data_IF_346663605638
#
_entry.id   IF_346663605638
#
_cell.length_a   1.000
_cell.length_b   1.000
_cell.length_c   1.000
_cell.angle_alpha   90.00
_cell.angle_beta   90.00
_cell.angle_gamma   90.00
#
_symmetry.space_group_name_H-M   'P 1'
#
loop_
_entity.id
_entity.type
_entity.pdbx_description
1 polymer ?
#
# COMPACT_ATOMS: atom_id res chain seq x y z
N UNK A 1 -28.50 103.33 25.64
CA UNK A 1 -28.59 103.95 24.27
C UNK A 1 -28.15 105.47 25.21
N UNK A 2 -26.76 106.19 24.69
CA UNK A 2 -25.64 105.61 24.68
C UNK A 2 -24.52 106.99 24.91
N UNK A 3 -23.41 105.78 24.47
CA UNK A 3 -22.46 106.54 24.40
C UNK A 3 -22.63 108.16 24.17
N UNK A 4 -21.60 108.99 24.46
CA UNK A 4 -20.04 108.69 25.06
C UNK A 4 -19.54 110.46 25.40
N UNK A 5 -19.00 110.60 26.39
CA UNK A 5 -17.13 111.14 26.21
C UNK A 5 -16.87 110.91 27.84
N UNK A 6 -15.34 110.04 27.70
CA UNK A 6 -15.07 110.06 28.69
C UNK A 6 -13.60 110.01 28.22
N UNK A 7 -12.92 110.74 29.19
CA UNK A 7 -11.55 111.55 28.93
C UNK A 7 -10.26 110.75 28.63
N UNK A 8 -9.21 111.35 27.55
CA UNK A 8 -8.26 111.39 26.96
C UNK A 8 -7.27 110.37 27.88
N UNK A 9 -7.31 109.23 28.52
CA UNK A 9 -6.61 108.62 29.08
C UNK A 9 -4.95 107.92 27.96
N UNK A 10 -4.14 108.78 27.85
CA UNK A 10 -2.85 108.59 27.15
C UNK A 10 -1.96 107.26 27.91
N UNK A 11 -1.91 106.38 27.02
CA UNK A 11 -1.72 105.05 27.51
C UNK A 11 -0.11 105.34 27.06
N UNK A 12 0.85 105.91 27.78
CA UNK A 12 2.29 105.48 27.54
C UNK A 12 2.02 103.56 27.97
N UNK A 13 2.85 102.85 27.02
CA UNK A 13 3.36 101.47 27.88
C UNK A 13 4.45 101.69 29.03
N UNK A 14 3.97 100.79 29.93
CA UNK A 14 4.78 100.63 31.19
C UNK A 14 5.11 99.24 30.67
N UNK A 15 6.99 100.15 30.33
CA UNK A 15 8.13 98.48 30.22
C UNK A 15 7.97 98.12 31.21
N UNK A 16 7.96 97.06 31.82
CA UNK A 16 8.96 96.16 32.97
C UNK A 16 10.30 96.44 32.91
N UNK A 17 10.80 97.28 33.90
CA UNK A 17 11.95 97.87 34.06
C UNK A 17 12.86 96.41 34.52
N UNK A 18 13.60 96.04 33.58
CA UNK A 18 14.63 94.76 33.84
C UNK A 18 15.57 95.45 34.06
N UNK A 19 15.93 95.30 35.27
CA UNK A 19 17.56 95.95 35.85
C UNK A 19 18.69 95.44 35.86
N UNK A 20 18.99 95.51 34.11
CA UNK A 20 20.22 95.40 33.50
C UNK A 20 21.40 96.11 34.03
N UNK A 21 22.31 95.58 34.27
CA UNK A 21 23.17 96.53 34.89
C UNK A 21 23.67 97.45 34.13
N UNK A 22 24.15 96.82 32.95
CA UNK A 22 24.85 97.34 31.38
C UNK A 22 23.77 98.75 30.67
N UNK A 23 22.80 99.23 31.31
CA UNK A 23 21.61 100.21 30.90
C UNK A 23 21.41 101.12 31.81
N UNK A 24 21.65 100.50 32.92
CA UNK A 24 21.39 101.61 34.13
C UNK A 24 21.93 102.58 34.00
N UNK A 25 22.91 103.29 34.15
CA UNK A 25 23.85 104.48 33.40
C UNK A 25 22.94 105.37 32.07
N UNK A 26 22.23 104.36 31.28
CA UNK A 26 21.84 105.02 30.27
C UNK A 26 19.58 105.67 30.77
N UNK A 27 19.61 105.03 31.76
CA UNK A 27 18.52 105.37 32.02
C UNK A 27 18.32 106.83 32.80
N UNK A 28 19.25 106.78 33.54
CA UNK A 28 19.71 108.32 34.70
C UNK A 28 19.71 109.56 33.40
N UNK A 29 20.32 108.95 31.92
CA UNK A 29 20.81 109.79 31.09
C UNK A 29 19.40 110.28 29.98
N UNK A 30 18.85 108.85 29.90
CA UNK A 30 17.13 109.63 29.02
C UNK A 30 16.10 110.14 30.32
N UNK A 31 16.35 109.91 31.81
CA UNK A 31 15.56 110.79 32.73
C UNK A 31 15.83 112.46 32.60
N UNK A 32 17.44 112.48 32.36
CA UNK A 32 18.02 114.19 32.03
C UNK A 32 17.35 114.46 30.28
N UNK A 33 17.34 113.41 29.62
CA UNK A 33 17.10 114.52 28.82
C UNK A 33 15.24 114.31 28.24
N UNK A 34 14.81 113.76 28.88
CA UNK A 34 13.08 113.76 29.19
C UNK A 34 13.22 115.58 30.30
N UNK A 35 13.62 115.15 31.29
CA UNK A 35 13.38 116.60 32.02
C UNK A 35 13.83 117.71 31.35
N UNK A 36 14.94 117.84 30.38
CA UNK A 36 15.84 118.76 30.12
C UNK A 36 14.91 119.49 28.50
N UNK A 37 14.68 118.42 28.11
CA UNK A 37 14.16 118.36 26.18
C UNK A 37 12.31 117.54 26.03
N UNK A 38 12.04 117.50 26.84
CA UNK A 38 10.64 116.89 26.63
C UNK A 38 9.17 117.90 27.12
N UNK A 39 9.59 118.76 27.53
CA UNK A 39 8.96 120.02 26.63
C UNK A 39 9.41 121.37 26.31
N UNK A 40 10.57 121.16 25.63
CA UNK A 40 11.12 122.34 25.06
C UNK A 40 10.75 122.26 23.82
N UNK A 41 9.88 123.79 23.07
CA UNK A 41 9.45 123.97 21.76
C UNK A 41 10.57 124.77 21.30
N UNK A 42 11.22 124.23 20.11
CA UNK A 42 12.15 125.41 19.40
C UNK A 42 11.76 125.73 18.00
N UNK A 43 11.54 127.41 17.70
CA UNK A 43 10.92 128.15 17.15
C UNK A 43 12.66 127.74 16.15
N UNK A 44 12.90 126.52 14.69
CA UNK A 44 13.63 126.29 14.22
C UNK A 44 13.50 127.24 12.61
N UNK A 45 12.41 128.16 12.62
CA UNK A 45 12.76 129.55 11.54
C UNK A 45 13.35 130.22 12.04
N UNK A 46 14.09 130.43 12.91
CA UNK A 46 14.97 131.08 13.29
C UNK A 46 16.29 130.33 13.53
N UNK A 47 17.37 131.58 12.96
CA UNK A 47 19.09 131.11 13.25
C UNK A 47 19.23 130.44 14.46
N UNK A 48 18.92 130.87 15.52
CA UNK A 48 19.29 130.58 17.05
C UNK A 48 18.66 129.26 17.04
N UNK A 49 17.24 129.08 17.23
CA UNK A 49 16.27 127.75 17.45
C UNK A 49 16.80 126.89 16.28
N UNK A 50 17.02 127.21 15.28
CA UNK A 50 17.91 126.07 14.33
C UNK A 50 19.10 125.67 14.68
N UNK A 51 20.00 126.15 15.48
CA UNK A 51 21.11 126.00 16.51
C UNK A 51 20.40 124.80 17.14
N UNK A 52 19.95 125.37 18.17
CA UNK A 52 19.79 124.39 19.43
C UNK A 52 19.30 123.60 19.15
N UNK A 53 18.29 123.50 18.02
CA UNK A 53 17.63 122.31 17.66
C UNK A 53 18.80 120.71 17.11
N UNK A 54 20.10 121.79 16.78
CA UNK A 54 21.04 120.80 16.39
C UNK A 54 21.51 120.01 17.20
N UNK A 55 21.83 121.05 18.90
CA UNK A 55 22.43 120.72 19.55
C UNK A 55 21.49 119.42 20.21
N UNK A 56 20.61 119.82 20.50
CA UNK A 56 19.27 118.90 21.17
C UNK A 56 19.40 117.70 20.29
N UNK A 57 19.77 117.70 18.91
CA UNK A 57 19.30 116.51 18.01
C UNK A 57 20.46 115.86 18.64
N UNK A 58 21.68 116.00 18.32
CA UNK A 58 22.80 115.29 18.58
C UNK A 58 22.69 114.73 19.96
N UNK A 59 22.85 115.39 21.54
CA UNK A 59 22.33 115.01 22.84
C UNK A 59 21.71 113.53 22.62
N UNK A 60 20.06 114.12 22.32
CA UNK A 60 19.60 112.44 22.33
C UNK A 60 19.77 111.06 21.29
N UNK A 61 20.77 111.79 20.21
CA UNK A 61 21.20 111.12 19.03
C UNK A 61 22.54 110.01 19.59
N UNK A 62 23.15 110.88 20.23
CA UNK A 62 24.43 110.18 20.93
C UNK A 62 24.54 109.38 21.96
N UNK A 63 23.13 109.72 23.21
CA UNK A 63 22.36 108.66 24.02
C UNK A 63 22.18 107.33 23.08
N UNK A 64 21.03 107.74 22.20
CA UNK A 64 20.79 106.37 21.62
C UNK A 64 21.63 105.34 21.07
N UNK A 65 22.73 106.41 20.39
CA UNK A 65 23.81 105.24 19.93
C UNK A 65 24.80 104.39 20.95
N UNK A 66 25.05 105.05 22.21
CA UNK A 66 25.61 104.80 23.71
C UNK A 66 24.69 103.61 23.70
N UNK A 67 23.62 103.55 23.70
CA UNK A 67 22.37 102.69 23.79
C UNK A 67 22.72 101.20 23.44
N UNK A 68 22.77 101.38 21.58
CA UNK A 68 22.79 100.48 20.49
C UNK A 68 24.62 99.89 21.16
N UNK A 69 25.47 100.66 21.42
CA UNK A 69 26.93 99.96 21.62
C UNK A 69 26.71 99.46 22.76
N UNK A 70 26.14 99.65 23.83
CA UNK A 70 25.88 99.04 25.25
C UNK A 70 24.93 97.09 24.63
N UNK A 71 24.39 97.47 23.98
CA UNK A 71 23.35 96.34 23.35
C UNK A 71 24.36 95.23 22.51
N UNK A 72 24.94 95.79 21.78
CA UNK A 72 26.57 95.14 20.84
C UNK A 72 27.12 94.67 21.47
N UNK A 73 27.78 95.22 23.01
CA UNK A 73 28.74 94.73 23.64
C UNK A 73 28.49 94.11 24.74
N UNK A 74 26.82 94.27 25.26
CA UNK A 74 26.59 93.05 26.48
C UNK A 74 26.59 91.31 25.87
N UNK A 75 26.21 91.75 24.68
CA UNK A 75 25.56 90.83 23.81
C UNK A 75 26.85 89.38 23.25
N UNK A 76 27.91 90.03 23.23
CA UNK A 76 29.37 90.01 23.60
C UNK A 76 29.98 88.39 24.06
N UNK A 77 29.40 88.33 25.08
CA UNK A 77 30.22 87.58 26.40
C UNK A 77 29.12 86.29 25.93
N UNK A 78 27.72 86.26 25.83
CA UNK A 78 26.64 85.49 25.65
C UNK A 78 26.94 84.51 24.89
N UNK A 79 26.70 85.38 23.35
CA UNK A 79 27.30 84.89 22.07
C UNK A 79 28.73 84.21 21.77
N UNK A 80 29.61 84.58 22.88
CA UNK A 80 30.70 83.88 22.88
C UNK A 80 30.43 82.20 24.02
N UNK A 81 30.10 82.54 24.62
CA UNK A 81 29.41 80.98 25.58
C UNK A 81 28.76 80.19 24.74
N UNK A 82 27.87 80.64 24.19
CA UNK A 82 27.08 79.80 23.10
C UNK A 82 27.78 79.11 21.69
N UNK A 83 28.89 79.54 21.16
CA UNK A 83 29.31 79.37 20.41
C UNK A 83 30.72 78.03 21.23
N UNK A 84 31.32 78.33 22.43
CA UNK A 84 32.05 77.37 23.09
C UNK A 84 31.86 76.37 23.43
N UNK A 85 30.10 76.66 24.12
CA UNK A 85 28.88 75.18 24.47
C UNK A 85 29.15 74.56 23.14
N UNK A 86 28.30 74.91 22.33
CA UNK A 86 28.49 74.05 20.92
C UNK A 86 29.47 73.75 20.65
N UNK A 87 31.02 74.19 20.56
CA UNK A 87 31.98 73.51 19.95
C UNK A 87 32.37 72.52 20.96
N UNK A 88 32.10 72.68 22.48
CA UNK A 88 32.42 71.17 23.34
C UNK A 88 31.51 70.47 23.44
N UNK A 89 30.52 70.75 22.98
CA UNK A 89 29.20 69.77 22.25
C UNK A 89 29.82 68.65 21.30
N UNK A 90 30.25 69.26 20.06
CA UNK A 90 30.29 68.52 18.92
C UNK A 90 31.91 67.76 19.16
N UNK A 91 32.82 68.26 20.03
CA UNK A 91 34.22 67.23 21.07
C UNK A 91 34.07 66.54 21.60
N UNK A 92 32.48 66.54 22.74
CA UNK A 92 32.22 65.36 23.09
C UNK A 92 31.94 64.25 22.43
N UNK A 93 31.15 64.74 21.36
CA UNK A 93 30.44 63.65 20.24
C UNK A 93 31.41 62.67 19.40
N UNK A 94 32.40 63.71 18.64
CA UNK A 94 33.53 63.22 18.10
C UNK A 94 34.26 62.24 18.86
N UNK A 95 34.62 62.73 20.34
CA UNK A 95 35.89 61.78 21.23
C UNK A 95 34.79 60.54 21.08
N UNK A 96 33.46 60.77 21.52
CA UNK A 96 32.15 59.45 21.67
C UNK A 96 32.42 58.27 20.76
N UNK A 97 32.32 58.83 19.84
CA UNK A 97 32.58 58.00 18.38
C UNK A 97 33.83 57.35 18.25
N UNK A 98 34.67 58.31 18.20
CA UNK A 98 36.53 57.75 18.29
C UNK A 98 36.68 56.69 19.16
N UNK A 99 36.03 56.75 20.59
CA UNK A 99 36.25 55.44 21.42
C UNK A 99 35.46 54.70 21.21
N UNK A 100 34.28 54.52 20.79
CA UNK A 100 32.81 53.27 20.15
C UNK A 100 34.01 52.41 19.03
N UNK A 101 34.52 53.17 18.26
CA UNK A 101 35.22 52.67 17.12
C UNK A 101 36.40 51.73 17.38
N UNK A 102 37.11 52.93 18.59
CA UNK A 102 38.58 52.05 19.52
C UNK A 102 38.13 50.56 20.10
N UNK A 103 36.61 50.34 20.53
CA UNK A 103 36.25 49.47 21.21
C UNK A 103 35.77 48.24 20.79
N UNK A 104 35.44 48.58 19.47
CA UNK A 104 34.66 47.87 18.27
C UNK A 104 35.55 47.07 17.67
N UNK A 105 37.13 47.77 17.14
CA UNK A 105 38.05 47.33 16.58
C UNK A 105 38.78 46.42 17.67
N UNK A 106 38.71 46.48 18.94
CA UNK A 106 39.22 45.42 19.70
C UNK A 106 38.21 44.26 19.86
N UNK A 107 37.24 44.65 20.07
CA UNK A 107 36.25 43.00 19.81
C UNK A 107 35.89 42.41 18.68
N UNK A 108 35.81 43.44 17.58
CA UNK A 108 35.73 42.43 16.13
C UNK A 108 36.48 41.05 16.34
N UNK A 109 37.90 41.41 16.29
CA UNK A 109 38.75 40.16 15.89
C UNK A 109 38.66 38.83 17.22
N UNK A 110 38.03 39.55 17.98
CA UNK A 110 37.61 38.38 19.16
C UNK A 110 36.27 37.62 18.95
N UNK A 111 35.33 38.50 18.44
CA UNK A 111 34.24 37.71 18.33
C UNK A 111 34.11 36.77 16.89
N UNK A 112 35.06 37.32 16.07
CA UNK A 112 35.10 36.46 14.66
C UNK A 112 36.08 35.10 15.14
N UNK A 113 37.10 35.60 16.52
CA UNK A 113 37.85 34.14 16.52
C UNK A 113 36.79 33.21 17.50
N UNK A 114 35.85 33.80 18.17
CA UNK A 114 34.98 33.35 19.12
C UNK A 114 34.00 32.71 17.80
N UNK A 115 33.26 33.24 16.64
CA UNK A 115 32.85 32.29 15.48
C UNK A 115 33.25 31.24 14.99
N UNK A 116 34.19 31.42 14.43
CA UNK A 116 35.56 30.49 14.00
C UNK A 116 35.23 29.18 14.95
N UNK A 117 35.87 29.53 15.80
CA UNK A 117 36.05 28.30 17.24
C UNK A 117 34.51 27.28 17.52
N UNK A 118 33.54 28.00 17.63
CA UNK A 118 32.60 27.70 17.71
C UNK A 118 31.74 27.16 16.36
N UNK A 119 32.44 27.29 15.39
CA UNK A 119 32.14 26.77 14.64
C UNK A 119 32.77 25.34 14.13
N UNK A 120 34.44 25.55 14.10
CA UNK A 120 35.05 24.49 14.21
C UNK A 120 34.43 23.73 15.18
N UNK A 121 34.00 23.10 16.47
CA UNK A 121 33.43 22.68 17.17
C UNK A 121 31.85 22.11 17.13
N UNK A 122 31.28 22.64 16.46
CA UNK A 122 30.29 22.15 15.72
C UNK A 122 30.41 20.98 14.49
N UNK A 123 31.39 21.39 13.92
CA UNK A 123 31.39 20.72 12.63
C UNK A 123 32.03 19.60 13.28
N UNK A 124 33.16 19.67 14.02
CA UNK A 124 34.09 18.40 14.30
C UNK A 124 33.12 17.72 15.51
N UNK A 125 31.95 18.14 16.18
CA UNK A 125 30.73 17.46 16.50
C UNK A 125 30.02 16.48 15.13
N UNK A 126 29.30 17.54 14.63
CA UNK A 126 28.51 17.02 13.36
C UNK A 126 28.97 15.95 12.56
N UNK A 127 30.57 15.88 12.20
CA UNK A 127 31.62 14.66 11.62
C UNK A 127 31.53 13.67 12.48
N UNK A 128 31.72 13.41 13.99
CA UNK A 128 31.58 12.39 14.93
C UNK A 128 29.85 11.73 15.16
N UNK A 129 28.70 12.21 15.01
CA UNK A 129 27.71 12.27 14.91
C UNK A 129 27.18 11.16 14.12
N UNK A 130 28.15 12.10 12.85
CA UNK A 130 27.23 11.36 11.42
C UNK A 130 28.00 10.11 11.71
N UNK A 131 29.43 10.09 11.64
CA UNK A 131 30.18 8.56 11.71
C UNK A 131 29.61 7.43 12.80
N UNK A 132 29.40 8.24 13.90
CA UNK A 132 28.65 7.39 14.92
C UNK A 132 27.22 6.82 14.40
N UNK A 133 26.79 7.47 13.31
CA UNK A 133 25.41 7.13 13.07
C UNK A 133 25.48 5.97 12.09
N UNK A 134 26.44 6.71 11.45
CA UNK A 134 26.92 5.47 10.00
C UNK A 134 27.46 4.12 10.61
N UNK A 135 27.99 3.88 12.09
CA UNK A 135 28.40 2.76 12.48
C UNK A 135 27.22 2.28 13.22
N UNK A 136 26.18 2.50 13.86
CA UNK A 136 24.82 2.21 14.57
C UNK A 136 23.94 1.35 13.47
N UNK A 137 24.14 2.83 12.15
CA UNK A 137 22.93 1.75 11.58
C UNK A 137 24.00 0.49 10.62
N UNK A 138 24.96 0.78 10.27
CA UNK A 138 25.78 -0.34 9.98
C UNK A 138 25.25 -1.89 10.81
N UNK A 139 25.95 -1.80 12.08
CA UNK A 139 25.78 -2.29 13.16
C UNK A 139 23.73 -3.08 13.26
N UNK A 140 23.42 -2.35 12.85
CA UNK A 140 21.56 -2.55 12.61
C UNK A 140 21.44 -3.53 11.39
N UNK A 141 22.00 -2.71 10.39
CA UNK A 141 21.76 -3.93 9.23
C UNK A 141 22.43 -5.06 8.79
N UNK A 142 23.70 -5.13 10.01
CA UNK A 142 23.53 -6.78 10.23
C UNK A 142 22.42 -7.42 11.25
N UNK A 143 22.25 -6.48 12.08
CA UNK A 143 21.23 -7.36 12.87
C UNK A 143 19.90 -7.66 12.31
N UNK A 144 19.74 -6.73 11.77
CA UNK A 144 18.21 -6.99 10.95
C UNK A 144 18.57 -8.40 9.93
N UNK A 145 19.63 -9.02 8.96
CA UNK A 145 19.88 -9.47 8.47
C UNK A 145 19.45 -11.26 9.08
N UNK A 146 19.38 -11.28 10.37
CA UNK A 146 18.90 -12.38 11.17
C UNK A 146 17.40 -12.29 11.04
N UNK A 147 17.20 -10.81 11.83
CA UNK A 147 15.53 -11.12 11.50
C UNK A 147 14.57 -11.34 10.08
N UNK A 148 15.19 -10.90 9.40
CA UNK A 148 14.68 -11.36 7.98
C UNK A 148 14.97 -12.76 7.09
N UNK A 149 16.01 -13.36 7.54
CA UNK A 149 16.43 -14.73 7.10
C UNK A 149 15.50 -15.80 7.04
N UNK A 150 14.70 -15.81 7.86
CA UNK A 150 13.43 -17.10 7.70
C UNK A 150 12.66 -16.70 6.75
N UNK A 151 11.91 -15.42 7.07
CA UNK A 151 11.20 -14.95 5.66
C UNK A 151 11.63 -15.22 4.00
N UNK A 152 12.69 -14.59 3.79
CA UNK A 152 13.36 -15.26 2.67
C UNK A 152 13.80 -16.77 2.36
N UNK A 153 13.43 -17.35 3.21
CA UNK A 153 13.73 -19.01 3.17
C UNK A 153 12.53 -20.28 3.01
N UNK A 154 11.10 -19.41 4.46
CA UNK A 154 10.45 -19.97 4.07
C UNK A 154 9.25 -20.65 3.31
N UNK A 155 9.85 -20.44 1.89
CA UNK A 155 9.18 -21.10 0.23
C UNK A 155 10.32 -21.76 0.04
N UNK A 156 11.61 -22.18 0.22
CA UNK A 156 12.48 -23.13 -0.56
C UNK A 156 12.49 -24.77 0.34
N UNK A 157 13.47 -25.46 -0.81
CA UNK A 157 13.42 -26.41 0.20
C UNK A 157 14.43 -27.15 1.32
N UNK A 158 13.88 -28.44 2.15
CA UNK A 158 14.62 -28.39 3.18
C UNK A 158 16.21 -28.19 2.76
N UNK A 159 16.72 -28.85 2.41
CA UNK A 159 18.25 -28.52 1.76
C UNK A 159 18.43 -27.07 1.97
N UNK A 160 17.95 -26.22 1.30
CA UNK A 160 18.25 -24.79 1.09
C UNK A 160 17.88 -24.01 3.09
N UNK A 161 16.92 -24.74 3.64
CA UNK A 161 16.85 -24.02 4.75
C UNK A 161 18.23 -24.58 5.88
N UNK A 162 18.47 -25.99 5.58
CA UNK A 162 19.88 -26.70 6.29
C UNK A 162 20.79 -25.38 6.30
N UNK A 163 21.51 -25.29 5.31
CA UNK A 163 22.75 -24.72 4.72
C UNK A 163 22.26 -23.68 5.04
N UNK A 164 21.50 -22.84 5.02
CA UNK A 164 21.65 -21.24 5.73
C UNK A 164 21.50 -21.46 7.37
N UNK A 165 20.55 -22.14 7.56
CA UNK A 165 20.52 -22.21 9.20
C UNK A 165 21.94 -23.12 10.16
N UNK A 166 22.79 -23.82 9.03
CA UNK A 166 24.34 -24.06 9.40
C UNK A 166 24.55 -22.46 9.86
N UNK A 167 25.07 -21.80 8.38
CA UNK A 167 25.50 -20.65 8.30
C UNK A 167 25.22 -19.46 9.38
N UNK A 168 23.96 -19.60 9.53
CA UNK A 168 23.56 -18.66 11.02
C UNK A 168 24.34 -18.98 12.30
N UNK A 169 24.11 -20.71 12.49
CA UNK A 169 24.65 -21.09 13.93
C UNK A 169 26.49 -20.95 14.05
N UNK A 170 26.98 -21.15 12.46
CA UNK A 170 28.31 -20.62 12.22
C UNK A 170 28.82 -18.71 12.16
N UNK A 171 27.74 -18.28 12.90
CA UNK A 171 27.75 -16.90 12.86
C UNK A 171 28.10 -16.46 14.31
N UNK A 172 29.39 -16.00 14.57
CA UNK A 172 29.81 -15.37 15.18
C UNK A 172 29.44 -13.99 15.76
N UNK A 173 29.21 -13.79 16.86
CA UNK A 173 28.67 -12.20 17.21
C UNK A 173 29.98 -12.08 18.50
N UNK A 174 30.53 -10.93 17.72
CA UNK A 174 32.01 -10.44 17.83
C UNK A 174 31.66 -9.15 19.11
N UNK A 175 32.40 -9.16 20.01
CA UNK A 175 32.18 -7.53 21.30
C UNK A 175 32.82 -6.71 19.95
N UNK A 176 33.30 -7.09 19.45
CA UNK A 176 34.45 -5.89 18.34
C UNK A 176 34.17 -5.18 17.00
N UNK A 177 32.90 -6.03 16.92
CA UNK A 177 31.69 -6.13 15.65
C UNK A 177 30.51 -5.41 15.84
N UNK A 178 30.07 -5.61 16.95
CA UNK A 178 29.13 -5.23 17.33
C UNK A 178 28.82 -4.07 18.58
N UNK A 179 29.75 -4.20 19.45
CA UNK A 179 29.75 -2.77 20.58
C UNK A 179 28.45 -3.22 21.77
N UNK A 180 27.91 -2.18 21.65
CA UNK A 180 26.83 -2.10 22.86
C UNK A 180 25.49 -3.48 22.16
N UNK A 181 25.92 -3.18 20.97
CA UNK A 181 24.22 -4.29 20.45
C UNK A 181 24.75 -5.99 20.64
N UNK A 182 26.00 -6.04 21.05
CA UNK A 182 26.18 -7.57 20.58
C UNK A 182 25.41 -8.39 21.84
N UNK A 183 24.63 -8.17 22.65
CA UNK A 183 23.35 -8.83 23.29
C UNK A 183 22.10 -8.52 22.40
N UNK A 184 21.41 -7.69 21.96
CA UNK A 184 21.01 -7.73 20.35
C UNK A 184 20.93 -8.66 19.54
N UNK A 185 22.21 -8.38 18.66
CA UNK A 185 22.56 -9.15 17.94
C UNK A 185 22.61 -10.69 18.37
N UNK A 186 23.14 -11.44 19.29
CA UNK A 186 22.88 -12.50 20.00
C UNK A 186 21.40 -13.23 19.85
N UNK A 187 20.28 -12.67 20.57
CA UNK A 187 18.96 -12.57 21.11
C UNK A 187 18.83 -12.90 19.09
N UNK A 188 19.10 -11.74 18.23
CA UNK A 188 18.33 -12.14 17.19
C UNK A 188 19.07 -13.23 16.17
N UNK A 189 20.26 -13.35 16.64
CA UNK A 189 20.78 -14.71 16.02
C UNK A 189 20.03 -15.90 16.50
N UNK A 190 19.88 -15.79 17.65
CA UNK A 190 19.11 -17.32 18.22
C UNK A 190 17.85 -16.91 17.96
N UNK A 191 17.05 -16.11 18.00
CA UNK A 191 14.99 -16.20 17.19
C UNK A 191 15.38 -16.60 16.09
N UNK A 192 16.81 -16.01 14.89
CA UNK A 192 16.57 -16.41 13.60
C UNK A 192 16.79 -18.00 13.48
N UNK A 193 17.60 -18.65 14.38
CA UNK A 193 18.16 -20.20 14.31
C UNK A 193 16.50 -20.84 14.55
N UNK A 194 15.94 -20.47 15.89
CA UNK A 194 14.85 -20.92 15.68
C UNK A 194 13.46 -21.28 14.72
N UNK A 195 13.54 -19.81 14.31
CA UNK A 195 12.58 -19.61 12.91
C UNK A 195 12.92 -20.99 11.70
N UNK A 196 14.20 -21.03 12.02
CA UNK A 196 14.95 -21.48 10.39
C UNK A 196 14.72 -23.14 11.18
N UNK A 197 14.96 -23.45 12.36
CA UNK A 197 14.66 -25.24 12.67
C UNK A 197 13.38 -25.42 12.47
N UNK A 198 12.41 -24.36 13.13
CA UNK A 198 10.36 -24.69 12.56
C UNK A 198 10.61 -24.83 11.16
N UNK A 199 11.20 -23.72 10.39
CA UNK A 199 10.83 -24.18 8.65
C UNK A 199 11.56 -25.03 8.16
N UNK A 200 12.92 -25.31 8.65
CA UNK A 200 13.56 -26.34 8.14
C UNK A 200 12.59 -27.80 8.33
N UNK A 201 12.25 -28.18 9.29
CA UNK A 201 10.97 -29.02 9.88
C UNK A 201 9.66 -29.22 8.70
N UNK A 202 9.25 -28.25 8.57
CA UNK A 202 8.26 -27.79 7.82
C UNK A 202 8.09 -27.73 6.56
N UNK A 203 9.69 -28.00 5.97
CA UNK A 203 10.40 -28.55 4.54
C UNK A 203 10.12 -29.95 4.49
N UNK A 204 10.67 -30.42 5.46
CA UNK A 204 10.99 -32.07 5.63
C UNK A 204 9.80 -32.80 5.97
N UNK A 205 8.92 -32.04 6.27
CA UNK A 205 7.14 -32.92 6.19
C UNK A 205 6.29 -32.04 5.31
N UNK A 206 6.43 -31.25 4.20
CA UNK A 206 6.38 -31.16 2.98
C UNK A 206 6.23 -31.84 1.51
N UNK A 207 8.05 -31.93 1.66
CA UNK A 207 8.59 -32.84 0.61
C UNK A 207 8.39 -34.51 0.79
N UNK A 208 8.31 -35.39 2.44
CA UNK A 208 7.76 -36.37 2.62
C UNK A 208 6.38 -36.37 2.37
N UNK A 209 5.09 -35.49 2.40
CA UNK A 209 4.00 -35.39 2.28
C UNK A 209 3.93 -35.56 0.59
N UNK A 210 4.78 -34.72 -0.53
CA UNK A 210 5.09 -34.50 -1.89
C UNK A 210 5.55 -35.84 -2.19
N UNK A 211 6.51 -36.48 -1.69
CA UNK A 211 6.60 -37.87 -2.40
C UNK A 211 6.24 -39.09 -2.15
N UNK A 212 5.28 -39.11 -0.85
CA UNK A 212 4.43 -40.15 -0.54
C UNK A 212 2.79 -39.90 -1.55
N UNK A 213 2.83 -38.73 -1.51
CA UNK A 213 1.16 -38.18 -2.34
C UNK A 213 2.03 -39.01 -4.04
N UNK A 214 3.00 -38.70 -4.59
CA UNK A 214 3.58 -39.01 -5.64
C UNK A 214 3.75 -40.84 -6.31
N UNK A 215 4.43 -41.33 -5.18
CA UNK A 215 4.00 -42.43 -4.77
C UNK A 215 2.64 -43.42 -5.15
N UNK A 216 1.68 -42.81 -4.29
CA UNK A 216 0.30 -43.14 -3.93
C UNK A 216 -0.16 -43.16 -5.72
N UNK A 217 -0.02 -41.94 -6.17
CA UNK A 217 -0.40 -41.54 -7.41
C UNK A 217 0.14 -42.57 -8.58
N UNK A 218 1.65 -43.12 -8.59
CA UNK A 218 2.17 -44.03 -9.61
C UNK A 218 1.73 -45.17 -9.20
N UNK A 219 1.51 -45.51 -7.84
CA UNK A 219 0.74 -47.04 -7.67
C UNK A 219 -0.55 -47.25 -8.19
N UNK A 220 -1.65 -45.84 -8.29
CA UNK A 220 -2.53 -45.70 -8.78
C UNK A 220 -3.22 -46.03 -10.21
N UNK A 221 -1.74 -45.10 -11.01
CA UNK A 221 -2.03 -45.73 -12.47
C UNK A 221 -1.53 -47.03 -12.98
N UNK A 222 -0.67 -47.23 -12.10
CA UNK A 222 0.24 -48.78 -12.31
C UNK A 222 -1.38 -49.61 -11.94
N UNK A 223 -2.00 -49.59 -10.93
CA UNK A 223 -3.26 -50.25 -10.76
C UNK A 223 -4.23 -50.00 -11.73
N UNK A 224 -4.86 -49.06 -12.20
CA UNK A 224 -5.46 -48.55 -13.42
C UNK A 224 -4.99 -49.46 -14.60
N UNK A 225 -3.77 -49.15 -15.44
CA UNK A 225 -3.15 -49.97 -16.31
C UNK A 225 -2.68 -51.69 -16.43
N UNK A 226 -3.15 -52.39 -14.93
CA UNK A 226 -3.13 -53.84 -14.99
C UNK A 226 -4.99 -53.98 -15.03
N UNK A 227 -5.67 -53.07 -14.92
CA UNK A 227 -7.21 -53.44 -15.11
C UNK A 227 -7.26 -52.79 -16.30
N UNK A 228 -6.95 -52.56 -17.49
CA UNK A 228 -6.93 -51.77 -18.58
C UNK A 228 -6.53 -53.24 -19.52
N UNK A 229 -5.16 -53.94 -19.30
CA UNK A 229 -4.90 -54.97 -19.42
C UNK A 229 -5.84 -55.98 -19.23
N UNK A 230 -6.18 -56.47 -17.90
CA UNK A 230 -7.20 -57.38 -17.30
C UNK A 230 -8.52 -57.13 -18.13
N UNK A 231 -9.10 -56.41 -18.50
CA UNK A 231 -10.33 -55.96 -19.25
C UNK A 231 -9.78 -56.04 -20.57
N UNK A 232 -9.00 -56.14 -21.24
CA UNK A 232 -8.62 -56.01 -22.79
C UNK A 232 -9.08 -57.80 -22.95
N UNK A 233 -7.65 -58.26 -21.93
CA UNK A 233 -7.45 -59.64 -22.01
C UNK A 233 -9.34 -60.21 -21.82
N UNK A 234 -9.97 -60.03 -20.87
CA UNK A 234 -11.15 -60.31 -20.54
C UNK A 234 -12.43 -60.07 -21.67
N UNK A 235 -12.16 -59.30 -22.85
CA UNK A 235 -12.59 -58.77 -23.87
C UNK A 235 -11.97 -60.01 -25.15
N UNK A 236 -11.01 -59.92 -25.43
CA UNK A 236 -10.43 -60.72 -25.97
C UNK A 236 -10.75 -62.29 -25.61
N UNK A 237 -10.65 -62.40 -24.61
CA UNK A 237 -11.30 -64.45 -23.95
C UNK A 237 -12.80 -64.34 -24.86
N UNK A 238 -13.38 -63.27 -24.28
CA UNK A 238 -15.05 -63.48 -24.34
C UNK A 238 -15.07 -63.21 -26.16
N UNK A 239 -14.53 -62.38 -26.82
CA UNK A 239 -14.26 -62.87 -28.52
C UNK A 239 -14.01 -64.19 -29.11
N UNK A 240 -12.94 -64.52 -28.39
CA UNK A 240 -12.35 -66.06 -28.86
C UNK A 240 -13.52 -67.16 -28.34
N UNK A 241 -14.36 -66.96 -27.42
CA UNK A 241 -15.22 -67.66 -27.40
C UNK A 241 -15.99 -67.61 -28.15
N UNK A 242 -17.02 -66.73 -28.51
CA UNK A 242 -18.07 -65.85 -29.38
C UNK A 242 -17.45 -66.45 -30.65
N UNK A 243 -16.34 -66.51 -31.24
CA UNK A 243 -15.77 -67.26 -32.13
C UNK A 243 -15.85 -68.53 -32.47
N UNK A 244 -15.47 -69.06 -31.52
CA UNK A 244 -15.44 -70.36 -31.44
C UNK A 244 -16.62 -71.10 -31.45
N UNK A 245 -17.92 -70.36 -30.19
CA UNK A 245 -19.39 -70.47 -30.41
C UNK A 245 -19.96 -70.11 -31.72
N UNK A 246 -19.66 -69.64 -32.35
CA UNK A 246 -20.12 -69.30 -34.22
C UNK A 246 -19.26 -70.84 -35.04
N UNK A 247 -18.35 -70.49 -34.62
CA UNK A 247 -17.32 -71.98 -35.13
C UNK A 247 -18.33 -73.02 -34.83
N UNK A 248 -18.68 -73.49 -33.61
CA UNK A 248 -19.35 -74.61 -32.92
C UNK A 248 -20.73 -74.72 -33.94
N UNK A 249 -21.48 -73.85 -33.92
CA UNK A 249 -22.68 -73.42 -34.49
C UNK A 249 -22.57 -73.73 -36.07
N UNK A 250 -21.87 -72.89 -36.27
CA UNK A 250 -21.94 -73.06 -37.98
C UNK A 250 -21.66 -74.71 -38.30
N UNK A 251 -20.51 -75.32 -37.90
CA UNK A 251 -20.38 -76.91 -37.97
C UNK A 251 -21.99 -77.57 -37.45
N UNK A 252 -22.91 -77.14 -36.69
CA UNK A 252 -23.83 -77.97 -36.46
C UNK A 252 -24.87 -77.79 -37.61
N UNK A 253 -24.80 -76.64 -38.13
CA UNK A 253 -25.40 -76.28 -39.38
C UNK A 253 -25.01 -77.08 -40.67
N UNK A 254 -23.73 -77.35 -40.94
CA UNK A 254 -23.17 -77.74 -42.17
C UNK A 254 -23.92 -79.01 -41.97
N UNK A 255 -23.32 -79.34 -40.99
CA UNK A 255 -23.80 -81.04 -39.86
C UNK A 255 -25.15 -81.16 -40.53
N UNK A 256 -25.58 -81.19 -39.85
CA UNK A 256 -27.69 -80.57 -40.14
C UNK A 256 -27.76 -81.09 -41.84
N UNK A 257 -27.34 -80.05 -42.63
CA UNK A 257 -27.15 -79.34 -44.12
C UNK A 257 -26.71 -80.90 -45.12
N UNK A 258 -25.86 -81.19 -44.51
CA UNK A 258 -24.79 -82.76 -44.48
C UNK A 258 -25.93 -83.73 -44.67
N UNK A 259 -26.65 -83.98 -43.31
CA UNK A 259 -27.94 -85.15 -42.85
C UNK A 259 -28.79 -84.77 -43.64
N UNK A 260 -29.24 -83.78 -44.12
CA UNK A 260 -30.69 -83.14 -44.85
C UNK A 260 -30.46 -83.60 -46.14
N UNK A 261 -29.04 -83.29 -47.13
CA UNK A 261 -28.30 -83.41 -48.20
C UNK A 261 -28.58 -85.41 -48.21
N UNK A 262 -27.96 -86.32 -47.48
CA UNK A 262 -28.26 -87.28 -47.18
C UNK A 262 -29.19 -88.31 -47.22
N UNK A 263 -30.35 -87.63 -46.21
CA UNK A 263 -31.82 -88.06 -46.51
C UNK A 263 -32.27 -87.86 -47.68
N UNK A 264 -31.84 -86.95 -48.24
CA UNK A 264 -32.63 -86.26 -49.67
C UNK A 264 -31.83 -87.39 -50.49
N UNK A 265 -30.96 -87.86 -50.47
CA UNK A 265 -30.15 -88.84 -51.57
C UNK A 265 -30.50 -89.79 -51.28
N UNK A 266 -30.77 -90.11 -50.22
CA UNK A 266 -31.41 -91.73 -49.47
C UNK A 266 -32.87 -91.57 -50.20
N UNK A 267 -33.74 -90.93 -49.92
CA UNK A 267 -34.79 -90.48 -50.37
C UNK A 267 -34.76 -90.64 -52.13
N UNK A 268 -34.05 -90.19 -52.28
CA UNK A 268 -33.75 -90.42 -54.23
C UNK A 268 -33.59 -91.75 -54.19
N UNK A 269 -32.46 -92.37 -53.75
CA UNK A 269 -31.88 -93.67 -54.19
C UNK A 269 -33.69 -94.87 -53.29
N UNK A 270 -34.14 -94.15 -52.80
CA UNK A 270 -35.54 -94.96 -52.78
C UNK A 270 -36.19 -94.85 -53.28
N UNK A 271 -36.47 -93.80 -53.91
CA UNK A 271 -37.84 -93.68 -54.88
C UNK A 271 -37.32 -94.38 -56.27
N UNK A 272 -36.12 -93.94 -56.78
CA UNK A 272 -35.25 -94.96 -57.77
C UNK A 272 -35.25 -96.46 -57.49
N UNK A 273 -35.10 -96.93 -56.25
CA UNK A 273 -34.95 -98.03 -56.20
C UNK A 273 -36.90 -98.92 -56.20
N UNK A 274 -37.71 -98.03 -55.89
CA UNK A 274 -38.77 -97.90 -55.23
C UNK A 274 -39.49 -98.34 -57.53
N UNK A 275 -39.51 -96.98 -58.13
CA UNK A 275 -39.25 -97.30 -59.37
C UNK A 275 -38.76 -98.11 -60.11
N UNK A 276 -37.24 -98.68 -59.78
CA UNK A 276 -37.20 -100.17 -60.38
C UNK A 276 -37.87 -101.09 -59.87
N UNK A 277 -38.63 -101.32 -58.75
CA UNK A 277 -39.52 -102.18 -58.27
C UNK A 277 -40.62 -102.17 -58.42
N UNK A 278 -41.44 -100.89 -58.74
CA UNK A 278 -42.45 -101.06 -59.94
C UNK A 278 -42.02 -101.08 -61.23
N UNK A 279 -41.15 -101.10 -61.42
CA UNK A 279 -41.05 -101.70 -63.26
C UNK A 279 -40.88 -103.19 -63.37
N UNK A 280 -40.11 -103.43 -62.30
CA UNK A 280 -39.94 -104.55 -62.54
C UNK A 280 -40.83 -105.47 -62.25
N UNK A 281 -42.04 -104.62 -61.07
CA UNK A 281 -43.50 -105.51 -61.09
C UNK A 281 -44.52 -105.53 -62.16
N UNK A 282 -43.99 -104.45 -62.70
CA UNK A 282 -44.89 -103.70 -64.03
C UNK A 282 -44.41 -105.29 -64.85
N UNK A 283 -43.56 -105.57 -65.58
CA UNK A 283 -42.89 -106.82 -66.11
C UNK A 283 -43.01 -107.92 -65.30
N UNK A 284 -43.00 -107.80 -64.37
CA UNK A 284 -43.45 -109.28 -63.54
C UNK A 284 -45.54 -109.54 -63.59
N UNK A 285 -45.88 -108.61 -63.92
CA UNK A 285 -46.96 -108.42 -64.03
C UNK A 285 -47.32 -108.71 -65.33
N UNK A 286 -46.61 -108.13 -66.37
CA UNK A 286 -46.86 -108.29 -67.60
C UNK A 286 -46.88 -109.64 -68.23
N UNK A 287 -45.83 -110.35 -67.74
CA UNK A 287 -45.05 -111.56 -67.50
C UNK A 287 -46.40 -112.86 -67.06
N UNK A 288 -46.55 -112.40 -65.60
CA UNK A 288 -47.80 -112.64 -65.26
C UNK A 288 -49.08 -113.03 -65.85
N UNK A 289 -49.42 -112.11 -66.45
CA UNK A 289 -50.98 -111.60 -67.13
C UNK A 289 -50.42 -111.99 -67.98
N UNK A 290 -49.39 -112.41 -68.75
CA UNK A 290 -49.41 -113.61 -70.11
C UNK A 290 -49.23 -115.16 -69.37
N UNK A 291 -49.11 -115.40 -68.35
CA UNK A 291 -48.88 -116.45 -67.59
C UNK A 291 -49.94 -117.32 -67.30
N UNK A 292 -51.13 -116.30 -66.65
CA UNK A 292 -52.32 -116.90 -66.11
C UNK A 292 -53.17 -115.54 -66.17
N UNK A 293 -54.23 -116.25 -65.98
CA UNK A 293 -55.60 -115.55 -65.36
C UNK A 293 -56.73 -116.75 -64.99
N UNK A 294 -57.91 -116.52 -64.27
CA UNK A 294 -57.94 -115.27 -63.19
C UNK A 294 -58.20 -116.12 -61.84
N UNK A 295 -58.66 -115.43 -60.39
CA UNK A 295 -60.08 -116.03 -59.45
C UNK A 295 -58.69 -116.01 -58.34
N UNK A 296 -59.42 -115.86 -57.33
CA UNK A 296 -59.21 -114.89 -56.08
C UNK A 296 -59.47 -115.16 -54.78
N UNK A 297 -59.35 -114.09 -53.55
CA UNK A 297 -60.14 -113.43 -52.49
C UNK A 297 -59.77 -114.41 -50.95
N UNK A 298 -60.06 -113.44 -49.98
CA UNK A 298 -59.57 -113.33 -48.58
C UNK A 298 -57.81 -113.56 -48.20
N UNK A 299 -57.81 -112.13 -47.12
CA UNK A 299 -58.36 -111.44 -46.76
C UNK A 299 -59.02 -111.37 -45.33
N UNK A 300 -58.43 -111.65 -43.96
CA UNK A 300 -59.51 -111.08 -42.81
C UNK A 300 -58.38 -110.52 -41.42
N UNK A 301 -59.27 -109.35 -40.94
CA UNK A 301 -59.02 -109.18 -39.56
C UNK A 301 -57.85 -110.10 -38.61
N UNK A 302 -57.03 -109.23 -37.24
CA UNK A 302 -57.19 -107.56 -36.91
C UNK A 302 -55.89 -107.20 -36.57
N UNK A 303 -55.53 -106.02 -35.77
CA UNK A 303 -55.72 -105.54 -34.72
C UNK A 303 -56.18 -105.80 -33.36
N UNK A 304 -56.32 -104.88 -32.26
CA UNK A 304 -55.81 -103.67 -32.13
C UNK A 304 -54.83 -103.61 -30.45
N UNK A 305 -54.75 -102.30 -30.01
CA UNK A 305 -55.30 -101.70 -28.98
C UNK A 305 -54.40 -100.89 -28.35
N UNK A 306 -55.33 -99.65 -28.01
CA UNK A 306 -54.87 -98.88 -26.47
C UNK A 306 -53.67 -98.73 -25.53
N UNK A 307 -53.08 -97.36 -24.96
CA UNK A 307 -54.01 -96.18 -24.56
C UNK A 307 -53.20 -95.30 -24.21
N UNK A 308 -53.88 -93.71 -24.27
CA UNK A 308 -53.53 -92.42 -23.64
C UNK A 308 -53.61 -92.68 -21.87
N UNK A 309 -53.07 -91.50 -21.43
CA UNK A 309 -53.54 -90.21 -21.28
C UNK A 309 -52.43 -88.80 -20.35
N UNK A 310 -52.90 -87.90 -21.10
CA UNK A 310 -52.13 -86.30 -20.57
C UNK A 310 -52.74 -85.98 -19.32
N UNK A 311 -51.89 -85.24 -18.44
CA UNK A 311 -52.64 -83.33 -18.90
C UNK A 311 -51.21 -82.66 -18.12
N UNK A 312 -50.54 -81.49 -18.66
CA UNK A 312 -51.52 -80.05 -18.95
C UNK A 312 -51.83 -79.08 -17.88
N UNK A 313 -51.48 -77.58 -17.83
CA UNK A 313 -52.08 -76.52 -17.25
C UNK A 313 -50.88 -75.84 -16.75
N UNK A 314 -50.41 -74.62 -16.24
CA UNK A 314 -50.66 -73.75 -16.36
C UNK A 314 -49.69 -72.33 -16.38
N UNK A 315 -49.70 -71.41 -16.90
CA UNK A 315 -48.79 -69.49 -17.59
C UNK A 315 -48.42 -69.02 -15.69
N UNK A 316 -47.97 -67.95 -15.73
CA UNK A 316 -48.07 -66.96 -16.42
C UNK A 316 -46.67 -65.70 -16.45
N UNK A 317 -46.52 -65.01 -16.59
CA UNK A 317 -45.92 -63.96 -17.40
C UNK A 317 -46.02 -62.44 -16.85
N UNK A 318 -44.64 -61.92 -16.55
CA UNK A 318 -43.90 -60.57 -16.53
C UNK A 318 -44.59 -59.39 -15.99
N UNK A 319 -44.26 -57.85 -15.72
CA UNK A 319 -42.84 -57.73 -15.59
C UNK A 319 -42.36 -56.44 -14.80
N UNK A 320 -41.04 -56.15 -14.43
CA UNK A 320 -40.51 -54.63 -14.37
C UNK A 320 -40.30 -53.83 -13.17
N UNK A 321 -39.59 -52.74 -12.61
CA UNK A 321 -38.91 -52.45 -11.18
C UNK A 321 -39.52 -51.33 -10.84
N UNK A 322 -38.71 -50.59 -10.12
CA UNK A 322 -38.79 -49.09 -9.35
C UNK A 322 -37.15 -48.47 -9.32
N UNK A 323 -37.28 -47.04 -9.24
CA UNK A 323 -35.52 -46.84 -9.25
C UNK A 323 -35.53 -45.55 -8.95
N UNK A 324 -33.80 -45.35 -7.99
CA UNK A 324 -33.57 -44.55 -7.98
C UNK A 324 -34.44 -43.31 -6.61
N UNK A 325 -33.11 -43.12 -5.98
CA UNK A 325 -32.99 -42.04 -4.69
C UNK A 325 -31.64 -41.95 -4.52
N UNK A 326 -30.87 -41.40 -5.28
CA UNK A 326 -29.34 -40.63 -4.91
C UNK A 326 -29.59 -39.84 -4.42
N UNK A 327 -29.09 -39.20 -3.27
CA UNK A 327 -29.66 -38.10 -2.36
C UNK A 327 -27.78 -37.44 -2.15
N UNK A 328 -27.13 -36.94 -3.52
CA UNK A 328 -25.82 -36.28 -2.87
C UNK A 328 -26.16 -35.20 -2.12
N UNK A 329 -26.02 -34.96 -0.54
CA UNK A 329 -25.98 -33.94 0.35
C UNK A 329 -24.69 -33.54 0.67
N UNK A 330 -23.95 -32.72 -0.24
CA UNK A 330 -22.76 -32.12 0.21
C UNK A 330 -22.83 -30.68 -0.14
N UNK A 331 -23.84 -30.13 0.21
CA UNK A 331 -24.40 -28.62 0.16
C UNK A 331 -24.52 -28.01 1.92
N UNK A 332 -22.82 -27.27 2.43
CA UNK A 332 -23.10 -26.76 3.51
C UNK A 332 -24.71 -26.02 3.62
N UNK A 333 -25.08 -26.23 5.24
CA UNK A 333 -26.39 -25.74 5.30
C UNK A 333 -26.11 -23.94 5.38
N UNK A 334 -27.23 -23.14 5.34
CA UNK A 334 -27.10 -21.77 5.67
C UNK A 334 -26.71 -21.77 7.17
N UNK A 335 -26.68 -21.94 8.11
CA UNK A 335 -25.88 -22.16 9.37
C UNK A 335 -24.48 -22.26 9.48
N UNK A 336 -24.05 -22.99 8.89
CA UNK A 336 -22.48 -23.11 8.29
C UNK A 336 -21.95 -22.13 7.84
N UNK A 337 -22.53 -22.15 6.86
CA UNK A 337 -22.22 -20.80 5.99
C UNK A 337 -21.95 -19.58 6.86
N UNK A 338 -22.93 -19.22 7.64
CA UNK A 338 -22.64 -18.36 8.74
C UNK A 338 -21.61 -17.88 9.81
N UNK A 339 -21.58 -19.18 10.19
CA UNK A 339 -20.40 -19.49 11.26
C UNK A 339 -19.03 -19.42 10.12
N UNK A 340 -18.98 -20.07 9.28
CA UNK A 340 -17.50 -19.52 8.43
C UNK A 340 -17.33 -18.70 8.07
N UNK A 341 -18.44 -17.92 7.63
CA UNK A 341 -17.56 -16.19 7.52
C UNK A 341 -17.40 -15.82 8.15
N UNK A 342 -18.73 -16.01 9.46
CA UNK A 342 -18.24 -15.12 10.74
C UNK A 342 -16.69 -15.52 11.26
N UNK A 343 -16.00 -16.70 11.70
CA UNK A 343 -15.13 -17.04 11.71
C UNK A 343 -13.49 -16.41 11.08
N UNK A 344 -13.85 -16.66 9.56
CA UNK A 344 -12.94 -16.38 8.43
C UNK A 344 -12.92 -14.60 8.20
N UNK A 345 -13.75 -14.11 9.15
CA UNK A 345 -13.48 -12.43 8.84
C UNK A 345 -13.77 -11.46 9.90
N UNK A 346 -14.04 -12.25 11.19
CA UNK A 346 -13.27 -11.98 13.00
C UNK A 346 -14.71 -11.40 12.94
N UNK A 347 -15.64 -11.24 12.56
CA UNK A 347 -17.20 -11.13 12.53
C UNK A 347 -18.26 -11.43 13.95
N UNK A 348 -19.02 -10.97 14.13
CA UNK A 348 -20.47 -11.94 14.51
C UNK A 348 -21.38 -12.72 13.56
N UNK A 349 -21.89 -13.59 14.24
CA UNK A 349 -22.86 -14.44 13.49
C UNK A 349 -23.87 -13.38 13.04
N UNK A 350 -24.43 -12.40 13.90
CA UNK A 350 -25.39 -11.96 12.80
C UNK A 350 -25.24 -10.35 11.56
N UNK A 351 -24.18 -10.13 12.27
CA UNK A 351 -22.80 -9.51 11.05
C UNK A 351 -22.80 -10.03 9.54
N UNK A 352 -22.56 -11.24 9.85
CA UNK A 352 -22.19 -12.56 8.29
C UNK A 352 -23.41 -13.15 7.81
N UNK A 353 -24.50 -12.98 8.85
CA UNK A 353 -26.07 -13.38 8.71
C UNK A 353 -26.28 -11.76 7.46
N UNK A 354 -26.28 -10.68 8.14
CA UNK A 354 -26.71 -9.66 7.10
C UNK A 354 -25.77 -9.59 6.17
N UNK A 355 -24.40 -9.85 5.98
CA UNK A 355 -23.68 -9.18 4.85
C UNK A 355 -24.30 -10.62 3.97
N UNK A 356 -24.44 -11.75 4.39
CA UNK A 356 -24.86 -12.67 3.27
C UNK A 356 -26.27 -12.36 2.70
N UNK A 357 -27.27 -11.86 3.81
CA UNK A 357 -28.84 -11.49 3.16
C UNK A 357 -28.57 -10.32 2.15
N UNK A 358 -27.59 -9.45 2.14
CA UNK A 358 -27.18 -8.37 1.08
C UNK A 358 -26.32 -8.65 0.33
N UNK A 359 -26.01 -9.82 -0.27
CA UNK A 359 -24.99 -10.17 -1.29
C UNK A 359 -26.39 -11.17 -2.26
N UNK A 360 -27.29 -11.62 -1.21
CA UNK A 360 -28.82 -12.86 -1.74
C UNK A 360 -29.31 -11.60 -2.46
N UNK A 361 -29.13 -11.76 -3.78
CA UNK A 361 -30.97 -10.98 -4.66
C UNK A 361 -32.10 -11.95 -4.91
#
# INVERSE_FOLDING_TARGET
MSETEESKKSIAPAVAVTDIAEYRPHEEQIVRLETTYGKLVVDCSTSEGLANAKEVRVDIRDVRYALANTTKTALVPYQQAVKDAQARVNQVKEFGETLKDRVLAIETPVDEAIKAEEKRVADAKAEKERLEQERIEAIRAKINRFSSVAAAYASRSAADVASVLQSVKDSVILPEEYGEFEAEATISRDNAIEQLEALHKAAIDREEAAAKLLAQQKELDELREKQRIADAEAEELRRQRAEEDRQRLKRQQDELDQQRRDMEAQQHQQRERDAQYQRDQEELVRLRAQAAAPAPAAAVVAAPVIADPAPTLVAAVDPAPAADAFADSNIPSASEVVEVVAMAFCVTNDEASAWLRAMSF
#
